data_IF_117645375500
#
_entry.id   IF_117645375500
#
_cell.length_a   1.000
_cell.length_b   1.000
_cell.length_c   1.000
_cell.angle_alpha   90.00
_cell.angle_beta   90.00
_cell.angle_gamma   90.00
#
_symmetry.space_group_name_H-M   'P 1'
#
loop_
_entity.id
_entity.type
_entity.pdbx_description
1 polymer ?
#
# COMPACT_ATOMS: atom_id res chain seq x y z
N UNK A 1 18.19 -12.24 7.32
CA UNK A 1 17.56 -11.69 6.18
C UNK A 1 15.98 -11.74 6.41
N UNK A 2 14.92 -11.14 5.98
CA UNK A 2 13.40 -10.87 6.50
C UNK A 2 13.36 -10.74 4.90
N UNK A 3 11.93 -11.54 4.64
CA UNK A 3 11.24 -11.55 3.25
C UNK A 3 9.98 -10.73 3.64
N UNK A 4 9.27 -9.76 3.00
CA UNK A 4 8.30 -8.94 3.35
C UNK A 4 6.96 -9.91 2.99
N UNK A 5 5.94 -10.27 3.82
CA UNK A 5 4.87 -10.79 3.35
C UNK A 5 3.95 -10.07 3.95
N UNK A 6 2.17 -10.27 3.71
CA UNK A 6 1.20 -9.06 4.37
C UNK A 6 1.35 -8.69 5.45
N UNK A 7 2.48 -9.77 6.10
CA UNK A 7 1.61 -9.71 7.93
C UNK A 7 3.17 -8.86 8.39
N UNK A 8 4.01 -8.62 7.94
CA UNK A 8 5.25 -7.83 8.04
C UNK A 8 5.31 -5.95 7.91
N UNK A 9 3.65 -6.21 7.10
CA UNK A 9 3.55 -4.94 6.76
C UNK A 9 2.77 -3.92 7.47
N UNK A 10 3.42 -2.98 8.38
CA UNK A 10 2.55 -2.08 9.09
C UNK A 10 2.41 -0.78 8.37
N UNK A 11 1.19 -0.47 8.00
CA UNK A 11 0.37 0.46 7.04
C UNK A 11 -0.05 1.36 7.65
N UNK A 12 0.74 2.62 8.25
CA UNK A 12 0.25 3.74 8.83
C UNK A 12 -0.70 4.31 7.56
N UNK A 13 -1.94 4.90 7.86
CA UNK A 13 -2.29 5.32 6.92
C UNK A 13 -3.35 6.63 7.36
N UNK A 14 -3.19 8.33 7.12
CA UNK A 14 -4.00 9.41 7.16
C UNK A 14 -5.27 10.11 6.34
N UNK A 15 -6.12 9.43 6.47
CA UNK A 15 -7.21 9.73 5.65
C UNK A 15 -7.32 11.65 6.22
N UNK A 16 -7.27 12.16 4.31
CA UNK A 16 -7.15 13.11 4.63
C UNK A 16 -8.45 13.90 3.59
N UNK A 17 -9.32 13.04 3.29
CA UNK A 17 -11.04 13.53 2.76
C UNK A 17 -11.84 13.83 3.82
N UNK A 18 -12.27 14.99 4.12
CA UNK A 18 -13.20 15.14 4.98
C UNK A 18 -14.64 15.53 4.80
N UNK A 19 -15.53 15.14 5.47
CA UNK A 19 -16.96 15.65 4.97
C UNK A 19 -17.02 17.29 4.25
N UNK A 20 -18.20 16.97 3.41
CA UNK A 20 -18.86 18.35 2.70
C UNK A 20 -20.19 18.72 3.49
N UNK A 21 -20.10 19.70 4.63
CA UNK A 21 -21.40 20.34 4.79
C UNK A 21 -21.73 20.96 3.48
N UNK A 22 -23.45 20.95 3.26
CA UNK A 22 -24.04 21.60 2.08
C UNK A 22 -25.00 22.37 2.58
N UNK A 23 -25.47 23.49 1.97
CA UNK A 23 -26.71 24.33 2.54
C UNK A 23 -27.49 24.13 2.32
N UNK A 24 -28.10 23.58 1.10
CA UNK A 24 -29.56 23.92 -0.20
C UNK A 24 -30.13 21.91 0.21
N UNK A 25 -29.69 21.15 0.91
CA UNK A 25 -30.82 20.12 0.37
C UNK A 25 -30.43 18.64 -0.42
N UNK A 26 -29.27 19.48 -1.40
CA UNK A 26 -29.75 18.45 -2.63
C UNK A 26 -28.02 17.39 -2.03
N UNK A 27 -28.08 16.71 -1.82
CA UNK A 27 -26.66 15.30 -1.05
C UNK A 27 -26.67 15.17 -2.47
N UNK A 28 -25.80 15.54 -3.19
CA UNK A 28 -25.14 15.09 -4.31
C UNK A 28 -23.72 14.25 -3.96
N UNK A 29 -23.81 13.29 -3.46
CA UNK A 29 -22.47 12.00 -3.10
C UNK A 29 -21.77 12.29 -3.94
N UNK A 30 -20.67 13.11 -3.44
CA UNK A 30 -19.29 12.77 -4.82
C UNK A 30 -18.35 11.53 -4.28
N UNK A 31 -18.89 10.68 -2.97
CA UNK A 31 -17.82 9.96 -2.42
C UNK A 31 -18.07 8.46 -3.71
N UNK A 32 -17.86 8.60 -4.62
CA UNK A 32 -17.66 7.28 -5.38
C UNK A 32 -16.19 7.61 -4.91
N UNK A 33 -15.75 6.04 -4.87
CA UNK A 33 -14.74 5.77 -4.14
C UNK A 33 -13.64 6.44 -4.91
N UNK A 34 -12.73 7.29 -4.64
CA UNK A 34 -11.91 7.58 -5.58
C UNK A 34 -11.19 6.54 -6.58
N UNK A 35 -10.76 6.40 -7.42
CA UNK A 35 -9.92 5.33 -8.05
C UNK A 35 -8.93 5.12 -7.78
N UNK A 36 -8.27 3.85 -6.94
CA UNK A 36 -7.09 3.33 -6.23
C UNK A 36 -5.84 4.27 -7.42
N UNK A 37 -5.16 5.21 -6.47
CA UNK A 37 -3.50 5.42 -7.21
C UNK A 37 -2.74 4.54 -7.49
N UNK A 38 -2.90 3.62 -6.31
CA UNK A 38 -1.74 2.78 -6.48
C UNK A 38 -2.29 1.04 -5.94
N UNK A 39 -2.30 0.45 -6.67
CA UNK A 39 -2.96 -0.96 -6.36
C UNK A 39 -1.53 -2.08 -6.94
N UNK A 40 -1.58 -2.62 -5.73
CA UNK A 40 -0.12 -3.82 -6.33
C UNK A 40 -1.37 -5.06 -5.62
N UNK A 41 -1.40 -6.38 -6.18
CA UNK A 41 -2.23 -8.10 -6.44
C UNK A 41 -1.19 -8.70 -5.96
N UNK A 42 -0.62 -9.40 -4.92
CA UNK A 42 -0.04 -10.76 -5.02
C UNK A 42 1.38 -10.66 -5.50
N UNK A 43 1.99 -9.30 -5.26
CA UNK A 43 3.43 -8.94 -5.41
C UNK A 43 4.39 -10.06 -5.48
N UNK A 44 5.04 -11.02 -6.23
CA UNK A 44 6.33 -11.64 -6.03
C UNK A 44 7.45 -10.73 -6.33
N UNK A 45 8.57 -10.69 -5.63
CA UNK A 45 9.92 -10.99 -6.48
C UNK A 45 11.28 -11.82 -5.81
N UNK A 46 11.82 -11.96 -6.78
CA UNK A 46 13.11 -13.25 -6.63
C UNK A 46 14.10 -12.49 -7.38
N UNK A 47 15.42 -12.04 -6.16
CA UNK A 47 16.45 -12.04 -6.78
C UNK A 47 17.49 -13.37 -6.76
N UNK A 48 17.79 -13.16 -8.20
CA UNK A 48 19.18 -14.47 -8.34
C UNK A 48 20.57 -13.78 -8.72
N UNK A 49 21.14 -14.06 -7.31
CA UNK A 49 22.13 -13.57 -7.53
C UNK A 49 23.35 -14.96 -7.61
N UNK A 50 23.55 -15.46 -8.61
CA UNK A 50 25.29 -16.84 -8.96
C UNK A 50 24.29 -17.88 -8.63
N UNK A 51 24.74 -18.06 -7.08
CA UNK A 51 23.98 -19.53 -6.44
C UNK A 51 23.07 -19.72 -5.91
N UNK A 52 22.62 -17.91 -5.32
CA UNK A 52 21.58 -17.99 -3.73
C UNK A 52 20.04 -17.21 -4.64
N UNK A 53 19.01 -17.94 -3.99
CA UNK A 53 17.75 -16.98 -4.78
C UNK A 53 17.38 -16.38 -3.14
N UNK A 54 16.78 -14.87 -3.63
CA UNK A 54 16.92 -14.67 -2.19
C UNK A 54 15.33 -13.91 -2.64
N UNK A 55 14.29 -14.62 -2.02
CA UNK A 55 12.93 -13.85 -1.83
C UNK A 55 12.74 -12.54 -1.18
N UNK A 56 12.59 -11.58 -1.94
CA UNK A 56 12.52 -9.80 -1.15
C UNK A 56 10.74 -9.76 -1.13
N UNK A 57 10.05 -10.43 -1.92
CA UNK A 57 8.54 -9.65 -1.75
C UNK A 57 8.09 -11.17 -2.12
N UNK A 58 6.48 -11.52 -1.12
CA UNK A 58 6.21 -13.00 -1.00
C UNK A 58 4.52 -12.24 -0.92
N UNK A 59 4.13 -12.85 -2.12
CA UNK A 59 2.80 -12.39 -2.11
C UNK A 59 1.58 -10.80 -1.53
N UNK A 60 2.51 -9.90 -1.72
CA UNK A 60 2.28 -8.77 -0.77
C UNK A 60 0.90 -8.13 -1.82
N UNK A 61 -0.26 -7.35 -1.37
CA UNK A 61 -1.26 -6.78 -1.37
C UNK A 61 -0.90 -5.41 -0.91
N UNK A 62 -1.15 -4.27 -1.89
CA UNK A 62 -1.26 -2.85 -1.20
C UNK A 62 -2.34 -1.94 -2.31
N UNK A 63 -3.32 -1.37 -1.45
CA UNK A 63 -4.22 -0.31 -2.36
C UNK A 63 -3.97 1.26 -1.48
N UNK A 64 -3.51 1.93 -2.26
CA UNK A 64 -3.60 3.50 -2.20
C UNK A 64 -4.48 4.17 -2.70
N UNK A 65 -5.26 4.67 -2.31
CA UNK A 65 -6.23 6.26 -2.60
C UNK A 65 -5.67 7.23 -2.50
N UNK A 66 -6.09 8.11 -3.67
CA UNK A 66 -5.91 9.91 -3.68
C UNK A 66 -5.67 10.12 -2.22
N UNK A 67 -4.73 11.13 -2.09
CA UNK A 67 -4.49 11.34 -0.15
C UNK A 67 -4.12 10.71 0.43
N UNK A 68 -4.09 9.38 0.24
CA UNK A 68 -3.24 8.38 1.57
C UNK A 68 -2.17 8.93 1.30
N UNK A 69 -1.74 9.41 2.52
CA UNK A 69 -0.29 9.47 3.21
C UNK A 69 0.33 8.36 3.59
N UNK A 70 0.81 7.73 3.17
CA UNK A 70 1.42 5.84 3.60
C UNK A 70 2.90 5.58 3.87
N UNK A 71 3.07 5.36 5.39
CA UNK A 71 4.79 5.02 5.30
C UNK A 71 4.59 3.31 5.27
N UNK A 72 6.04 3.32 4.90
CA UNK A 72 6.51 1.55 4.28
C UNK A 72 7.35 1.50 5.31
N UNK A 73 7.17 0.66 6.70
CA UNK A 73 8.12 0.34 7.82
C UNK A 73 8.33 -1.29 8.11
N UNK A 74 9.45 -1.31 8.85
CA UNK A 74 9.89 -2.89 9.36
C UNK A 74 11.36 -2.88 9.17
N UNK A 75 12.11 -3.88 9.95
CA UNK A 75 13.51 -4.33 9.64
C UNK A 75 14.27 -4.61 8.89
N UNK A 76 15.72 -4.53 8.59
CA UNK A 76 16.38 -4.26 7.58
C UNK A 76 16.80 -5.48 6.78
N UNK A 77 16.59 -5.13 5.57
CA UNK A 77 16.27 -6.53 4.74
C UNK A 77 14.85 -6.99 4.15
N UNK A 78 13.63 -6.49 4.91
CA UNK A 78 12.48 -6.76 5.08
C UNK A 78 12.42 -6.66 3.27
N UNK A 79 12.79 -5.99 2.18
CA UNK A 79 12.02 -6.02 0.80
C UNK A 79 11.43 -4.64 1.11
N UNK A 80 11.75 -3.41 1.89
CA UNK A 80 11.01 -2.15 1.39
C UNK A 80 11.49 -1.33 0.29
N UNK A 81 12.55 -1.70 0.24
CA UNK A 81 12.82 -0.83 -1.02
C UNK A 81 12.70 -1.52 -2.49
N UNK A 82 12.18 -2.64 -2.54
CA UNK A 82 11.80 -3.55 -3.54
C UNK A 82 10.42 -3.40 -3.78
N UNK A 83 9.34 -2.91 -2.97
CA UNK A 83 8.54 -3.03 -3.24
C UNK A 83 8.40 -1.29 -3.48
#
# INVERSE_FOLDING_TARGET
MAILDNSDLAVQRRRLYGTVATTNGTEIDYSLPAPDVVRVNDLFKIYRERQVETVAVRGVNLRMRPGDFVALVGPSGSGKSTL
#
